data_IF_019995831196
#
_entry.id   IF_019995831196
#
_cell.length_a   1.000
_cell.length_b   1.000
_cell.length_c   1.000
_cell.angle_alpha   90.00
_cell.angle_beta   90.00
_cell.angle_gamma   90.00
#
_symmetry.space_group_name_H-M   'P 1'
#
loop_
_entity.id
_entity.type
_entity.pdbx_description
1 polymer ?
#
# COMPACT_ATOMS: atom_id res chain seq x y z
N UNK A 1 8.45 -17.74 2.74
CA UNK A 1 9.30 -16.55 2.54
C UNK A 1 8.56 -15.19 2.56
N UNK A 2 9.65 -14.23 3.24
CA UNK A 2 9.38 -12.98 3.61
C UNK A 2 10.05 -11.92 2.91
N UNK A 3 9.70 -10.89 2.56
CA UNK A 3 10.28 -9.97 2.06
C UNK A 3 10.40 -8.41 2.53
N UNK A 4 11.77 -8.07 3.07
CA UNK A 4 11.89 -7.10 4.13
C UNK A 4 11.98 -5.56 3.69
N UNK A 5 11.64 -4.57 3.92
CA UNK A 5 11.74 -3.31 3.06
C UNK A 5 13.50 -2.97 2.76
N UNK A 6 13.05 -1.93 2.01
CA UNK A 6 14.82 -1.49 1.52
C UNK A 6 15.35 -1.66 0.01
N UNK A 7 14.35 -2.42 -0.82
CA UNK A 7 14.96 -2.52 -2.28
C UNK A 7 15.12 -1.45 -2.74
N UNK A 8 14.39 -0.61 -2.88
CA UNK A 8 13.90 0.97 -3.90
C UNK A 8 15.06 1.98 -3.01
N UNK A 9 15.37 2.04 -1.77
CA UNK A 9 16.78 2.83 -1.68
C UNK A 9 16.09 3.56 -0.49
N UNK A 10 16.06 4.27 0.35
CA UNK A 10 16.07 5.05 1.03
C UNK A 10 14.90 5.67 1.35
N UNK A 11 14.07 5.46 1.39
CA UNK A 11 12.83 6.21 1.11
C UNK A 11 11.37 5.05 1.61
N UNK A 12 10.44 5.69 2.19
CA UNK A 12 9.01 4.87 3.10
C UNK A 12 9.39 5.06 4.53
N UNK A 13 8.61 3.98 4.97
CA UNK A 13 8.64 4.02 6.56
C UNK A 13 9.75 3.43 7.25
N UNK A 14 10.40 3.30 6.40
CA UNK A 14 11.82 2.25 7.14
C UNK A 14 13.03 2.82 6.33
N UNK A 15 13.67 3.89 6.63
CA UNK A 15 14.89 4.50 6.38
C UNK A 15 16.22 3.94 6.65
N UNK A 16 17.23 3.81 6.09
CA UNK A 16 18.23 2.68 6.70
C UNK A 16 18.10 0.96 6.78
N UNK A 17 16.96 0.58 6.28
CA UNK A 17 17.06 -0.86 5.94
C UNK A 17 17.48 -1.20 4.91
N UNK A 18 18.01 -2.11 4.62
CA UNK A 18 17.92 -3.04 3.54
C UNK A 18 17.76 -4.13 2.76
N UNK A 19 16.99 -4.16 1.49
CA UNK A 19 16.08 -5.25 0.98
C UNK A 19 16.61 -6.38 1.26
N UNK A 20 15.75 -7.41 1.88
CA UNK A 20 16.29 -8.55 2.14
C UNK A 20 15.14 -9.48 2.04
N UNK A 21 15.62 -10.79 1.22
CA UNK A 21 14.43 -12.31 0.86
C UNK A 21 15.14 -12.74 2.32
N UNK A 22 14.00 -13.45 3.14
CA UNK A 22 14.27 -14.39 4.11
C UNK A 22 13.38 -15.65 4.06
N UNK A 23 14.09 -16.76 4.04
CA UNK A 23 13.16 -17.53 3.78
C UNK A 23 13.81 -18.60 2.35
N UNK A 24 13.12 -19.67 1.70
CA UNK A 24 13.51 -20.30 0.55
C UNK A 24 13.12 -19.24 -0.80
N UNK A 25 13.60 -19.65 -1.85
CA UNK A 25 13.45 -19.22 -2.80
C UNK A 25 11.96 -18.53 -3.47
N UNK A 26 11.48 -17.18 -3.65
CA UNK A 26 9.90 -17.36 -3.81
C UNK A 26 9.30 -18.12 -4.97
N UNK A 27 8.23 -18.73 -4.88
CA UNK A 27 7.64 -19.70 -5.89
C UNK A 27 7.13 -18.67 -6.93
N UNK A 28 6.40 -17.63 -6.32
CA UNK A 28 5.88 -16.57 -7.18
C UNK A 28 6.25 -15.14 -6.53
N UNK A 29 7.53 -14.39 -7.17
CA UNK A 29 8.31 -13.30 -6.97
C UNK A 29 7.37 -12.44 -6.71
N UNK A 30 6.31 -11.98 -7.75
CA UNK A 30 5.68 -10.88 -8.16
C UNK A 30 4.78 -11.00 -7.02
N UNK A 31 3.67 -11.98 -6.53
CA UNK A 31 2.70 -12.50 -5.51
C UNK A 31 3.66 -11.74 -3.81
N UNK A 32 5.33 -11.89 -3.69
CA UNK A 32 5.83 -11.74 -2.78
C UNK A 32 6.21 -10.34 -2.73
N UNK A 33 6.28 -9.82 -3.73
CA UNK A 33 6.37 -8.14 -4.27
C UNK A 33 5.30 -7.37 -3.96
N UNK A 34 4.14 -7.82 -3.93
CA UNK A 34 2.94 -6.94 -3.76
C UNK A 34 2.73 -7.57 -2.31
N UNK A 35 2.42 -8.40 -1.86
CA UNK A 35 2.40 -8.85 -0.70
C UNK A 35 3.28 -7.87 0.62
N UNK A 36 4.61 -7.49 0.07
CA UNK A 36 5.37 -6.88 0.71
C UNK A 36 5.37 -5.52 0.46
N UNK A 37 4.80 -4.80 -0.59
CA UNK A 37 3.92 -3.50 -0.90
C UNK A 37 2.70 -3.02 0.15
N UNK A 38 1.81 -4.40 0.10
CA UNK A 38 0.60 -4.00 1.02
C UNK A 38 1.13 -3.65 2.33
N UNK A 39 1.95 -4.85 3.20
CA UNK A 39 2.57 -4.63 4.42
C UNK A 39 3.32 -3.11 4.79
N UNK A 40 4.37 -2.76 3.67
CA UNK A 40 4.77 -1.45 3.69
C UNK A 40 3.66 0.00 3.96
N UNK A 41 2.75 -0.11 2.65
CA UNK A 41 1.61 0.46 3.13
C UNK A 41 0.66 0.42 4.23
N UNK A 42 0.46 -0.69 4.92
CA UNK A 42 -0.50 -0.78 6.07
C UNK A 42 0.79 0.20 7.27
N UNK A 43 1.92 -0.12 7.44
CA UNK A 43 2.88 0.72 8.15
C UNK A 43 2.86 2.14 7.80
N UNK A 44 2.56 2.47 6.66
CA UNK A 44 2.70 3.82 6.07
C UNK A 44 1.11 4.72 6.98
N UNK A 45 0.19 3.69 6.90
CA UNK A 45 -1.13 4.05 7.64
C UNK A 45 -0.88 4.24 8.62
N UNK A 46 -0.71 3.60 9.56
CA UNK A 46 -0.69 3.59 10.75
C UNK A 46 0.50 4.80 11.24
N UNK A 47 1.30 4.78 10.76
CA UNK A 47 2.01 6.83 11.07
C UNK A 47 1.39 7.68 10.63
N UNK A 48 0.18 7.52 9.67
CA UNK A 48 -0.70 8.73 9.08
C UNK A 48 -1.99 8.41 10.06
N UNK A 49 -2.12 7.67 10.95
CA UNK A 49 -2.86 7.48 11.88
C UNK A 49 -4.39 7.16 10.99
N UNK A 50 -5.61 7.09 12.39
CA UNK A 50 -6.45 6.23 11.82
C UNK A 50 -7.11 6.61 10.73
N UNK A 51 -8.13 5.75 10.00
CA UNK A 51 -8.72 5.82 9.02
C UNK A 51 -9.69 5.24 8.44
N UNK A 52 -10.72 5.63 8.64
CA UNK A 52 -12.46 4.86 8.50
C UNK A 52 -12.34 4.71 6.84
N UNK A 53 -11.63 5.00 5.99
CA UNK A 53 -11.79 4.96 5.00
C UNK A 53 -10.34 5.60 4.23
N UNK A 54 -10.17 4.53 3.02
CA UNK A 54 -8.78 4.90 2.90
C UNK A 54 -9.37 4.70 0.79
N UNK A 55 -8.60 5.51 0.24
CA UNK A 55 -8.77 5.80 -1.47
C UNK A 55 -7.47 5.32 -2.03
N UNK A 56 -7.63 4.24 -2.86
CA UNK A 56 -6.10 3.92 -3.54
C UNK A 56 -6.21 4.58 -4.60
N UNK A 57 -5.26 5.09 -5.58
CA UNK A 57 -5.31 5.69 -6.82
C UNK A 57 -3.66 5.63 -6.78
N UNK A 58 -3.77 6.27 -8.36
CA UNK A 58 -2.81 6.32 -9.06
C UNK A 58 -1.85 4.61 -9.44
N UNK A 59 -0.32 4.62 -9.97
CA UNK A 59 -0.10 3.54 -10.29
C UNK A 59 -0.83 2.46 -9.64
N UNK A 60 -0.85 2.22 -8.25
CA UNK A 60 -1.54 1.24 -7.38
C UNK A 60 -2.59 0.39 -7.71
N UNK A 61 -3.68 1.62 -8.62
CA UNK A 61 -4.32 0.70 -9.23
C UNK A 61 -4.58 -0.32 -10.15
N UNK A 62 -3.38 -0.10 -10.73
CA UNK A 62 -2.91 -1.02 -11.81
C UNK A 62 -2.75 -2.46 -11.35
N UNK A 63 -2.25 -2.87 -10.64
CA UNK A 63 -2.18 -4.07 -9.56
C UNK A 63 -3.03 -4.68 -8.94
N UNK A 64 -4.17 -5.74 -9.57
CA UNK A 64 -5.25 -6.18 -8.99
C UNK A 64 -5.60 -6.85 -7.95
N UNK A 65 -4.32 -7.13 -7.04
CA UNK A 65 -4.11 -7.92 -6.16
C UNK A 65 -3.79 -6.72 -4.71
N UNK A 66 -3.20 -5.84 -5.09
CA UNK A 66 -3.14 -5.21 -4.11
C UNK A 66 -4.23 -4.45 -3.01
N UNK A 67 -5.76 -3.86 -4.00
CA UNK A 67 -6.32 -3.44 -3.41
C UNK A 67 -7.37 -4.19 -2.22
N UNK A 68 -7.03 -5.24 -2.80
CA UNK A 68 -7.98 -6.55 -1.94
C UNK A 68 -7.46 -6.79 -0.80
N UNK A 69 -5.80 -7.17 -1.12
CA UNK A 69 -4.98 -7.62 0.22
C UNK A 69 -4.89 -6.34 1.37
N UNK A 70 -4.86 -5.28 0.74
CA UNK A 70 -5.31 -3.74 1.55
C UNK A 70 -5.80 -3.85 2.14
N UNK A 71 -7.38 -4.13 1.74
CA UNK A 71 -8.81 -3.91 2.43
C UNK A 71 -8.41 -5.60 3.43
N UNK A 72 -8.00 -6.65 3.45
CA UNK A 72 -7.87 -7.16 4.46
C UNK A 72 -7.23 -7.41 5.37
N UNK A 73 -5.65 -6.49 5.56
CA UNK A 73 -5.25 -5.79 6.51
C UNK A 73 -5.64 -5.08 7.10
N UNK A 74 -6.34 -3.98 6.70
CA UNK A 74 -6.97 -2.93 7.38
C UNK A 74 -8.40 -3.33 7.65
N UNK A 75 -9.10 -3.90 7.59
CA UNK A 75 -10.19 -4.23 8.39
C UNK A 75 -10.54 -3.50 9.72
N UNK A 76 -11.85 -2.83 10.05
CA UNK A 76 -12.86 -2.70 9.31
C UNK A 76 -12.76 -1.63 8.17
N UNK A 77 -11.56 -0.86 8.20
CA UNK A 77 -11.68 0.54 7.46
C UNK A 77 -12.16 0.02 6.17
N UNK A 78 -12.68 1.24 5.73
CA UNK A 78 -13.28 1.30 4.11
C UNK A 78 -12.69 1.02 2.69
N UNK A 79 -11.91 0.29 1.85
CA UNK A 79 -10.74 0.37 0.93
C UNK A 79 -11.98 0.71 -0.04
N UNK A 80 -11.02 1.85 -0.99
CA UNK A 80 -11.74 1.86 -2.20
C UNK A 80 -10.58 2.12 -3.58
N UNK A 81 -10.70 1.90 -4.67
CA UNK A 81 -10.32 2.33 -5.84
C UNK A 81 -10.36 3.58 -6.76
N UNK A 82 -9.48 4.58 -7.32
CA UNK A 82 -9.71 5.69 -8.01
C UNK A 82 -10.52 4.75 -9.56
N UNK A 83 -11.68 5.53 -10.00
CA UNK A 83 -11.70 4.79 -11.38
C UNK A 83 -10.65 5.52 -12.14
N UNK A 84 -10.15 7.11 -11.94
CA UNK A 84 -8.97 7.96 -12.71
C UNK A 84 -7.85 7.61 -12.28
N UNK A 85 -7.40 7.30 -13.02
CA UNK A 85 -5.33 7.08 -12.30
C UNK A 85 -4.94 8.15 -11.99
N UNK A 86 -5.31 9.24 -12.63
CA UNK A 86 -4.63 10.53 -12.85
C UNK A 86 -5.13 11.35 -11.41
N UNK A 87 -5.13 11.29 -10.53
CA UNK A 87 -5.45 12.02 -9.24
C UNK A 87 -4.57 13.10 -9.17
N UNK A 88 -3.59 13.17 -9.47
CA UNK A 88 -2.17 14.24 -9.31
C UNK A 88 -2.45 15.17 -10.60
N UNK A 89 -2.76 14.89 -11.79
CA UNK A 89 -2.66 15.49 -12.76
C UNK A 89 -4.22 16.61 -12.86
N UNK A 90 -5.16 15.72 -11.90
CA UNK A 90 -6.76 16.61 -11.94
C UNK A 90 -6.08 17.11 -10.79
N UNK A 91 -5.66 17.53 -9.59
CA UNK A 91 -5.06 18.67 -8.67
C UNK A 91 -4.27 19.35 -8.95
N UNK A 92 -3.47 19.06 -10.30
CA UNK A 92 -2.45 20.49 -10.86
C UNK A 92 -3.44 20.78 -11.50
N UNK A 93 -4.56 21.06 -12.31
CA UNK A 93 -5.43 21.60 -13.30
C UNK A 93 -6.47 22.27 -12.56
N UNK A 94 -6.97 21.65 -11.43
CA UNK A 94 -7.38 22.53 -10.19
C UNK A 94 -6.55 23.80 -9.47
N UNK A 95 -5.63 23.40 -9.58
CA UNK A 95 -4.76 24.23 -8.82
C UNK A 95 -4.38 26.09 -9.94
N UNK A 96 -3.82 25.28 -10.96
CA UNK A 96 -3.91 26.12 -12.36
C UNK A 96 -5.41 27.20 -12.21
N UNK A 97 -6.48 26.28 -12.22
CA UNK A 97 -7.61 27.08 -12.03
C UNK A 97 -8.00 27.73 -10.56
N UNK A 98 -7.38 28.11 -10.14
CA UNK A 98 -7.69 28.50 -8.49
C UNK A 98 -8.72 30.19 -9.10
N UNK A 99 -9.66 30.14 -8.43
CA UNK A 99 -10.30 31.12 -8.55
C UNK A 99 -11.97 30.48 -9.39
N UNK A 100 -11.74 29.87 -10.77
CA UNK A 100 -12.97 28.77 -11.26
C UNK A 100 -13.81 28.09 -10.92
N UNK A 101 -15.42 28.73 -10.79
CA UNK A 101 -16.31 28.19 -9.96
C UNK A 101 -16.38 26.75 -10.55
N UNK A 102 -15.55 26.07 -11.12
CA UNK A 102 -15.73 24.33 -12.01
C UNK A 102 -15.62 23.78 -10.93
N UNK A 103 -16.59 22.63 -11.04
CA UNK A 103 -16.76 21.61 -10.26
C UNK A 103 -16.13 20.06 -11.09
N UNK A 104 -15.32 19.73 -11.36
CA UNK A 104 -14.73 18.35 -11.35
C UNK A 104 -15.82 17.47 -11.22
N UNK A 105 -16.68 16.37 -11.86
CA UNK A 105 -17.25 15.61 -12.29
C UNK A 105 -16.38 14.49 -11.94
N UNK A 106 -15.82 13.98 -10.47
CA UNK A 106 -15.30 13.04 -10.47
C UNK A 106 -15.88 12.00 -10.26
N UNK A 107 -15.86 10.71 -10.78
CA UNK A 107 -16.48 9.31 -10.52
C UNK A 107 -16.16 8.71 -9.42
N UNK A 108 -17.00 8.14 -8.70
CA UNK A 108 -17.28 7.75 -7.50
C UNK A 108 -16.39 6.25 -7.41
N UNK A 109 -15.39 6.37 -6.37
CA UNK A 109 -14.49 5.33 -6.39
C UNK A 109 -15.26 3.97 -5.69
N UNK A 110 -14.61 3.05 -6.32
CA UNK A 110 -15.11 1.72 -6.47
C UNK A 110 -14.72 0.76 -4.95
N UNK A 111 -15.91 0.24 -4.47
CA UNK A 111 -15.37 -0.52 -3.24
C UNK A 111 -14.40 -1.59 -3.09
N UNK A 112 -14.01 -2.18 -2.58
CA UNK A 112 -12.91 -2.79 -2.73
C UNK A 112 -13.38 -3.94 -1.90
N UNK A 113 -14.14 -5.82 -1.47
CA UNK A 113 -13.73 -6.40 -1.12
C UNK A 113 -12.68 -7.10 -0.34
N UNK A 114 -12.34 -7.20 0.49
CA UNK A 114 -10.87 -7.92 1.26
C UNK A 114 -10.77 -9.32 0.86
N UNK A 115 -9.58 -9.38 0.32
CA UNK A 115 -9.09 -10.79 0.47
C UNK A 115 -9.32 -11.77 1.30
N UNK A 116 -9.36 -12.94 0.58
CA UNK A 116 -9.93 -14.30 1.67
C UNK A 116 -8.19 -15.04 1.37
N UNK A 117 -7.61 -14.40 2.71
CA UNK A 117 -5.88 -14.88 2.16
C UNK A 117 -5.88 -15.85 4.09
N UNK A 118 -5.61 -17.06 3.82
CA UNK A 118 -5.47 -18.02 5.28
C UNK A 118 -4.31 -17.47 5.56
N UNK A 119 -4.12 -17.62 6.87
CA UNK A 119 -2.75 -17.04 7.40
C UNK A 119 -2.46 -15.65 7.27
N UNK A 120 -3.07 -14.51 6.64
CA UNK A 120 -2.16 -13.51 6.52
C UNK A 120 -2.35 -12.92 7.59
N UNK A 121 -3.06 -13.10 8.47
CA UNK A 121 -2.96 -12.06 10.24
C UNK A 121 -1.17 -13.03 10.79
N UNK A 122 -1.13 -14.15 11.02
CA UNK A 122 0.17 -14.51 11.34
C UNK A 122 1.50 -14.16 10.25
N UNK A 123 1.14 -13.96 9.03
CA UNK A 123 2.28 -13.35 7.94
C UNK A 123 3.00 -12.39 8.37
N UNK A 124 1.55 -11.16 8.76
CA UNK A 124 1.79 -9.94 9.39
C UNK A 124 2.53 -9.59 10.77
N UNK A 125 2.73 -10.71 11.04
CA UNK A 125 2.84 -10.76 12.40
C UNK A 125 4.26 -11.34 12.32
N UNK A 126 4.53 -12.32 12.04
CA UNK A 126 6.35 -12.82 11.54
C UNK A 126 6.85 -11.61 10.66
N UNK A 127 6.17 -11.00 9.60
CA UNK A 127 6.90 -9.87 8.90
C UNK A 127 7.40 -8.82 10.02
N UNK A 128 6.74 -8.19 10.74
CA UNK A 128 6.64 -7.48 12.14
C UNK A 128 7.60 -7.68 12.90
N UNK A 129 7.83 -9.09 13.11
CA UNK A 129 8.96 -9.56 14.19
C UNK A 129 10.25 -9.78 13.12
N UNK A 130 10.58 -10.10 12.05
CA UNK A 130 11.26 -10.01 10.99
C UNK A 130 12.20 -8.83 10.70
N UNK A 131 11.07 -7.67 10.50
CA UNK A 131 11.80 -6.55 10.79
C UNK A 131 12.32 -5.96 11.81
N UNK A 132 11.73 -6.21 13.03
CA UNK A 132 12.69 -5.58 14.60
C UNK A 132 14.16 -6.40 14.94
N UNK A 133 13.85 -7.85 14.29
CA UNK A 133 15.21 -8.20 14.47
C UNK A 133 16.08 -7.77 13.39
N UNK A 134 15.63 -6.81 12.69
CA UNK A 134 16.93 -6.74 11.82
C UNK A 134 17.50 -4.92 11.73
N UNK A 135 18.54 -5.23 12.12
CA UNK A 135 18.71 -3.19 12.68
C UNK A 135 18.93 -2.74 11.47
N UNK A 136 18.60 -1.45 11.31
CA UNK A 136 18.90 -0.62 10.54
C UNK A 136 20.12 0.20 10.17
N UNK A 137 21.15 -0.09 9.06
CA UNK A 137 22.40 0.57 8.88
C UNK A 137 22.35 1.93 9.08
N UNK A 138 23.10 2.40 10.14
CA UNK A 138 23.51 3.42 10.42
C UNK A 138 24.24 4.45 9.51
#
# INVERSE_FOLDING_TARGET
>A
TLALPGFAGGGGPFPGQEGRILGPAPRFPAALATLQLALLLDVALDLAGPAARIVIDGAHVANAELPPLLAALRAPARVEVSVDADGVALGAAMLARRGSRMRLAEPAPRVVDPAMIPGLAAYRAAWHAALAATPARR
#
